data_IF_027321965280
#
_entry.id   IF_027321965280
#
_cell.length_a   1.000
_cell.length_b   1.000
_cell.length_c   1.000
_cell.angle_alpha   90.00
_cell.angle_beta   90.00
_cell.angle_gamma   90.00
#
_symmetry.space_group_name_H-M   'P 1'
#
loop_
_entity.id
_entity.type
_entity.pdbx_description
1 polymer ?
#
# COMPACT_ATOMS: atom_id res chain seq x y z
N UNK A 1 -34.18 -32.83 31.62
CA UNK A 1 -33.91 -32.09 30.20
C UNK A 1 -33.58 -30.26 30.68
N UNK A 2 -33.01 -29.75 29.63
CA UNK A 2 -32.17 -29.63 28.41
C UNK A 2 -31.19 -28.69 28.19
N UNK A 3 -29.66 -28.88 28.47
CA UNK A 3 -28.83 -27.47 28.77
C UNK A 3 -28.53 -26.88 27.53
N UNK A 4 -29.10 -25.86 27.21
CA UNK A 4 -29.02 -24.92 26.24
C UNK A 4 -28.08 -24.62 25.52
N UNK A 5 -28.02 -25.23 24.37
CA UNK A 5 -26.89 -24.76 23.20
C UNK A 5 -26.49 -23.68 22.81
N UNK A 6 -25.36 -23.22 22.76
CA UNK A 6 -24.70 -22.44 22.06
C UNK A 6 -24.79 -20.78 22.81
N UNK A 7 -24.09 -20.91 24.36
CA UNK A 7 -23.39 -19.18 24.54
C UNK A 7 -21.88 -19.57 23.92
N UNK A 8 -21.69 -18.98 23.02
CA UNK A 8 -20.22 -18.57 22.18
C UNK A 8 -19.15 -18.41 23.48
N UNK A 9 -18.24 -18.92 24.07
CA UNK A 9 -17.63 -18.21 24.56
C UNK A 9 -16.67 -17.45 24.15
N UNK A 10 -16.50 -16.41 24.73
CA UNK A 10 -16.36 -15.27 24.28
C UNK A 10 -14.80 -15.04 24.63
N UNK A 11 -14.08 -15.34 25.57
CA UNK A 11 -12.69 -16.30 25.70
C UNK A 11 -12.22 -16.78 24.69
N UNK A 12 -12.56 -17.71 23.93
CA UNK A 12 -12.30 -18.63 23.31
C UNK A 12 -12.34 -18.28 21.58
N UNK A 13 -13.12 -17.47 21.35
CA UNK A 13 -12.89 -16.74 20.40
C UNK A 13 -12.12 -15.24 20.48
N UNK A 14 -12.15 -14.42 21.80
CA UNK A 14 -10.94 -13.89 21.29
C UNK A 14 -9.58 -14.40 21.64
N UNK A 15 -9.21 -15.32 21.61
CA UNK A 15 -8.24 -16.53 21.27
C UNK A 15 -7.53 -16.86 20.51
N UNK A 16 -8.83 -17.22 19.73
CA UNK A 16 -8.40 -17.47 18.37
C UNK A 16 -8.54 -16.35 17.20
N UNK A 17 -9.12 -14.85 17.39
CA UNK A 17 -8.87 -13.70 16.88
C UNK A 17 -7.86 -12.94 16.87
N UNK A 18 -7.09 -13.10 18.18
CA UNK A 18 -6.12 -12.40 18.42
C UNK A 18 -4.42 -13.05 18.24
N UNK A 19 -3.66 -13.57 17.43
CA UNK A 19 -3.04 -14.73 17.73
C UNK A 19 -1.45 -13.93 17.94
N UNK A 20 -1.28 -12.66 18.50
CA UNK A 20 -0.08 -11.56 19.18
C UNK A 20 0.00 -11.45 20.86
N UNK A 21 -1.02 -11.97 20.87
CA UNK A 21 -0.91 -11.67 23.28
C UNK A 21 -0.42 -12.89 23.84
N UNK A 22 0.27 -13.76 23.33
CA UNK A 22 0.70 -14.61 24.18
C UNK A 22 2.45 -15.15 23.46
N UNK A 23 3.22 -13.72 23.42
CA UNK A 23 4.69 -13.89 23.48
C UNK A 23 5.47 -13.74 24.98
N UNK A 24 5.47 -15.06 25.87
CA UNK A 24 6.19 -14.65 26.81
C UNK A 24 7.31 -14.11 26.57
N UNK A 25 8.33 -13.26 26.27
CA UNK A 25 9.41 -13.03 26.43
C UNK A 25 10.24 -14.00 27.57
N UNK A 26 11.29 -14.74 27.28
CA UNK A 26 12.40 -15.16 28.33
C UNK A 26 13.65 -14.02 28.18
N UNK A 27 14.13 -14.27 29.10
CA UNK A 27 15.29 -13.54 29.41
C UNK A 27 16.24 -14.08 29.17
N UNK A 28 17.57 -13.24 28.41
CA UNK A 28 18.46 -13.47 28.19
C UNK A 28 19.81 -14.25 29.47
N UNK A 29 20.22 -15.23 28.81
CA UNK A 29 21.65 -14.54 29.40
C UNK A 29 23.17 -15.15 28.32
N UNK A 30 23.89 -15.12 28.54
CA UNK A 30 24.81 -14.75 27.04
C UNK A 30 25.80 -16.16 27.24
N UNK A 31 26.67 -16.02 25.84
CA UNK A 31 27.88 -16.99 25.55
C UNK A 31 27.31 -17.88 24.66
N UNK A 32 28.06 -17.18 23.38
CA UNK A 32 29.05 -17.80 22.87
C UNK A 32 29.72 -19.07 22.26
N UNK A 33 30.27 -19.39 20.76
CA UNK A 33 30.87 -20.22 20.40
C UNK A 33 30.41 -20.98 19.55
N UNK A 34 31.11 -21.08 18.18
CA UNK A 34 32.00 -22.17 17.33
C UNK A 34 30.57 -23.27 16.51
N UNK A 35 30.83 -23.27 15.42
CA UNK A 35 31.35 -24.31 14.24
C UNK A 35 31.27 -25.49 14.62
N UNK A 36 31.06 -26.28 13.89
CA UNK A 36 30.83 -27.75 13.56
C UNK A 36 30.72 -28.40 11.73
N UNK A 37 31.25 -28.11 11.00
CA UNK A 37 31.30 -28.98 9.89
C UNK A 37 31.26 -30.59 9.58
N UNK A 38 30.32 -31.41 9.41
CA UNK A 38 30.65 -32.73 9.54
C UNK A 38 29.94 -33.33 8.07
N UNK A 39 30.01 -33.58 7.18
CA UNK A 39 30.19 -34.37 5.59
C UNK A 39 29.70 -35.80 6.42
N UNK A 40 28.67 -36.60 6.27
CA UNK A 40 28.68 -38.13 6.50
C UNK A 40 27.61 -38.65 4.93
N UNK A 41 28.19 -39.12 3.96
CA UNK A 41 27.50 -39.55 2.83
C UNK A 41 26.35 -40.96 3.33
N UNK A 42 26.30 -40.81 2.31
CA UNK A 42 25.36 -42.43 0.91
C UNK A 42 24.44 -43.13 1.74
N UNK A 43 22.75 -43.38 1.42
CA UNK A 43 22.30 -44.50 0.82
C UNK A 43 21.48 -44.12 -0.24
N UNK A 44 21.35 -44.52 -0.97
CA UNK A 44 19.89 -43.95 -2.33
C UNK A 44 18.88 -45.46 -2.09
N UNK A 45 17.69 -45.13 -1.23
CA UNK A 45 16.68 -46.06 -1.04
C UNK A 45 15.92 -45.67 -1.87
N UNK A 46 15.04 -46.94 -2.20
CA UNK A 46 13.26 -46.48 -3.35
C UNK A 46 12.67 -45.56 -2.36
N UNK A 47 13.19 -44.78 -1.83
CA UNK A 47 12.04 -44.17 -0.99
C UNK A 47 12.08 -42.43 -2.27
N UNK A 48 13.44 -42.66 -2.75
CA UNK A 48 13.49 -41.52 -3.35
C UNK A 48 12.99 -40.68 -4.38
N UNK A 49 11.77 -41.61 -5.17
CA UNK A 49 10.79 -41.64 -6.47
C UNK A 49 9.66 -40.45 -5.98
N UNK A 50 8.93 -40.95 -4.85
CA UNK A 50 8.14 -39.58 -4.14
C UNK A 50 8.58 -38.66 -3.23
N UNK A 51 10.07 -38.25 -2.69
CA UNK A 51 10.77 -37.05 -2.54
C UNK A 51 10.63 -36.12 -3.41
N UNK A 52 11.11 -36.35 -4.98
CA UNK A 52 11.14 -35.75 -6.23
C UNK A 52 9.70 -35.43 -6.75
N UNK A 53 9.04 -35.79 -6.79
CA UNK A 53 7.60 -34.95 -6.99
C UNK A 53 7.35 -34.16 -6.43
N UNK A 54 7.29 -34.25 -4.89
CA UNK A 54 6.91 -33.41 -3.88
C UNK A 54 7.93 -31.91 -3.84
N UNK A 55 9.07 -32.50 -4.26
CA UNK A 55 9.96 -31.08 -4.06
C UNK A 55 9.54 -29.84 -5.81
N UNK A 56 9.14 -30.64 -6.79
CA UNK A 56 8.07 -29.77 -7.47
C UNK A 56 7.44 -29.29 -7.52
N UNK A 57 6.54 -28.95 -6.15
CA UNK A 57 5.06 -28.36 -5.96
C UNK A 57 5.71 -27.30 -5.19
N UNK A 58 6.23 -26.87 -4.48
CA UNK A 58 7.16 -26.22 -3.15
C UNK A 58 7.49 -25.32 -3.61
N UNK A 59 7.73 -24.63 -4.96
CA UNK A 59 8.73 -23.40 -5.35
C UNK A 59 7.56 -22.82 -5.19
N UNK A 60 7.61 -21.58 -4.28
CA UNK A 60 6.96 -20.15 -4.25
C UNK A 60 7.29 -19.47 -5.79
N UNK A 61 6.44 -19.42 -6.78
CA UNK A 61 6.20 -18.42 -7.95
C UNK A 61 7.03 -17.34 -7.37
N UNK A 62 8.21 -17.04 -7.34
CA UNK A 62 8.97 -16.02 -7.02
C UNK A 62 8.17 -14.56 -7.89
N UNK A 63 7.53 -14.27 -7.06
CA UNK A 63 6.65 -12.59 -7.71
C UNK A 63 8.19 -11.71 -8.20
N UNK A 64 8.82 -11.61 -9.21
CA UNK A 64 10.26 -10.96 -9.39
C UNK A 64 9.56 -9.42 -8.85
N UNK A 65 9.97 -9.31 -7.67
CA UNK A 65 9.52 -7.75 -7.10
C UNK A 65 11.06 -6.67 -8.08
N UNK A 66 9.84 -6.22 -9.22
CA UNK A 66 10.38 -5.47 -10.16
C UNK A 66 10.49 -3.87 -9.19
N UNK A 67 12.37 -3.67 -9.14
CA UNK A 67 12.86 -3.32 -7.83
C UNK A 67 12.47 -1.49 -8.62
N UNK A 68 12.07 -1.05 -9.60
CA UNK A 68 11.78 0.05 -10.11
C UNK A 68 9.84 0.51 -10.69
N UNK A 69 9.60 -0.62 -9.91
CA UNK A 69 8.08 -0.09 -9.98
C UNK A 69 7.18 1.01 -9.25
N UNK A 70 7.06 2.61 -9.13
CA UNK A 70 6.29 3.05 -8.73
C UNK A 70 4.68 3.07 -9.05
N UNK A 71 4.00 2.84 -7.84
CA UNK A 71 2.53 2.93 -7.57
C UNK A 71 2.18 4.55 -7.64
N UNK A 72 1.98 5.18 -8.45
CA UNK A 72 1.14 6.75 -8.30
C UNK A 72 -0.22 6.69 -8.25
N UNK A 73 -0.69 7.85 -7.90
CA UNK A 73 -1.92 8.77 -8.39
C UNK A 73 -1.76 9.16 -9.27
N UNK A 74 -2.19 9.30 -10.75
CA UNK A 74 -1.86 10.18 -12.34
C UNK A 74 -2.79 11.62 -11.99
N UNK A 75 -4.00 11.38 -11.02
CA UNK A 75 -4.52 12.92 -10.83
C UNK A 75 -4.31 13.44 -9.61
N UNK A 76 -3.32 12.98 -8.74
CA UNK A 76 -2.26 13.76 -7.79
C UNK A 76 -1.44 14.68 -8.28
N UNK A 77 -0.55 14.31 -9.22
CA UNK A 77 0.14 14.63 -10.06
C UNK A 77 -0.28 15.76 -10.54
N UNK A 78 -1.02 15.61 -11.53
CA UNK A 78 -2.08 16.69 -12.57
C UNK A 78 -2.83 17.82 -11.38
N UNK A 79 -3.54 17.51 -10.06
CA UNK A 79 -3.86 17.95 -9.35
C UNK A 79 -2.59 19.63 -9.27
N UNK A 80 -1.26 18.75 -8.70
CA UNK A 80 0.15 19.81 -8.15
C UNK A 80 0.09 20.68 -9.31
N UNK A 81 0.53 19.74 -10.03
CA UNK A 81 1.45 20.79 -11.77
C UNK A 81 0.34 21.41 -12.04
N UNK A 82 -1.26 21.70 -11.56
CA UNK A 82 -2.06 22.51 -12.33
C UNK A 82 -2.24 23.53 -11.13
N UNK A 83 -2.23 23.52 -10.03
CA UNK A 83 -3.06 23.93 -8.77
C UNK A 83 -2.05 25.18 -8.94
N UNK A 84 -0.66 25.37 -8.81
CA UNK A 84 0.13 27.25 -8.66
C UNK A 84 -0.47 27.69 -10.03
N UNK A 85 -0.76 27.05 -10.90
CA UNK A 85 -1.12 28.32 -11.85
C UNK A 85 -2.58 29.01 -12.08
N UNK A 86 -3.71 28.03 -11.05
CA UNK A 86 -4.85 28.13 -11.17
C UNK A 86 -5.39 29.14 -9.71
N UNK A 87 -4.64 28.90 -8.77
CA UNK A 87 -4.79 29.60 -7.69
C UNK A 87 -4.10 31.28 -8.62
N UNK A 88 -3.09 30.93 -8.96
CA UNK A 88 -2.78 32.36 -9.45
C UNK A 88 -3.72 33.33 -10.76
N UNK A 89 -4.37 32.53 -11.22
CA UNK A 89 -4.98 33.02 -12.18
C UNK A 89 -6.87 33.42 -11.70
N UNK A 90 -6.64 32.76 -10.31
CA UNK A 90 -8.32 33.21 -9.45
C UNK A 90 -7.91 34.11 -8.45
N UNK A 91 -6.80 34.77 -8.29
CA UNK A 91 -6.22 35.66 -7.36
C UNK A 91 -6.64 34.93 -5.57
N UNK A 92 -6.70 33.99 -5.47
CA UNK A 92 -6.62 33.64 -3.93
C UNK A 92 -5.29 33.51 -3.31
N UNK A 93 -5.42 33.28 -1.69
CA UNK A 93 -4.53 33.33 -1.02
C UNK A 93 -3.42 32.04 -1.33
N UNK A 94 -2.45 32.41 -1.17
CA UNK A 94 -0.92 31.72 -1.42
C UNK A 94 -0.25 31.06 -0.03
N UNK A 95 -1.08 31.04 1.09
CA UNK A 95 -0.66 30.29 1.77
C UNK A 95 -0.74 29.08 1.57
N UNK A 96 0.16 27.81 2.46
CA UNK A 96 0.17 26.62 2.47
C UNK A 96 -1.13 25.44 2.80
N UNK A 97 -1.81 26.36 3.99
CA UNK A 97 -2.95 26.52 4.41
C UNK A 97 -3.77 25.80 3.46
N UNK A 98 -4.02 27.22 2.64
CA UNK A 98 -5.27 26.87 1.33
C UNK A 98 -4.81 26.01 0.06
N UNK A 99 -3.61 25.79 -0.06
CA UNK A 99 -2.36 25.33 -1.21
C UNK A 99 -3.38 24.04 -0.47
N UNK A 100 -3.35 23.30 0.35
CA UNK A 100 -3.28 22.59 0.85
C UNK A 100 -5.06 22.12 0.65
N UNK A 101 -5.52 22.93 1.28
CA UNK A 101 -7.17 22.64 1.28
C UNK A 101 -7.74 22.63 -0.07
N UNK A 102 -7.25 23.21 -1.20
CA UNK A 102 -7.91 23.29 -2.04
C UNK A 102 -7.70 21.79 -3.13
N UNK A 103 -5.77 21.84 -2.83
CA UNK A 103 -5.82 20.68 -3.62
C UNK A 103 -6.50 19.27 -2.40
N UNK A 104 -6.98 19.19 -1.52
CA UNK A 104 -7.81 18.38 -0.75
C UNK A 104 -8.85 18.54 -1.21
N UNK A 105 -9.41 18.91 -1.34
CA UNK A 105 -10.77 19.57 -2.31
C UNK A 105 -10.98 18.83 -3.32
N UNK A 106 -9.90 18.91 -4.09
CA UNK A 106 -10.07 18.81 -5.79
C UNK A 106 -9.91 17.10 -5.81
N UNK A 107 -9.19 16.30 -4.86
CA UNK A 107 -8.83 15.27 -4.85
C UNK A 107 -10.07 14.47 -4.59
N UNK A 108 -10.51 14.54 -3.50
CA UNK A 108 -11.72 14.38 -2.98
C UNK A 108 -13.01 14.42 -3.79
N UNK A 109 -13.23 14.58 -4.84
CA UNK A 109 -14.05 15.21 -5.77
C UNK A 109 -13.53 14.08 -7.01
N UNK A 110 -12.06 14.38 -7.73
CA UNK A 110 -11.95 13.56 -8.51
C UNK A 110 -11.58 11.99 -8.56
N UNK A 111 -12.08 11.02 -9.35
CA UNK A 111 -12.08 9.99 -9.51
C UNK A 111 -10.44 9.55 -9.46
N UNK A 112 -10.05 8.61 -8.17
CA UNK A 112 -8.55 8.39 -8.03
C UNK A 112 -8.15 7.09 -9.38
N UNK A 113 -6.86 7.51 -9.85
CA UNK A 113 -6.68 6.92 -10.49
C UNK A 113 -5.15 6.57 -10.39
N UNK A 114 -4.89 5.10 -10.02
CA UNK A 114 -3.81 4.19 -9.70
C UNK A 114 -3.46 3.32 -10.68
N UNK A 115 -1.91 3.86 -11.02
CA UNK A 115 -1.39 2.98 -11.65
C UNK A 115 0.12 2.55 -11.24
N UNK A 116 0.44 1.50 -11.35
CA UNK A 116 2.23 0.96 -11.27
C UNK A 116 2.75 1.55 -12.62
N UNK A 117 3.86 2.09 -13.01
CA UNK A 117 4.70 2.85 -13.16
C UNK A 117 5.83 2.12 -13.38
N UNK A 118 6.64 1.44 -14.11
CA UNK A 118 7.49 1.15 -14.67
C UNK A 118 8.04 1.20 -16.03
N UNK A 119 9.18 2.18 -15.53
CA UNK A 119 9.99 3.24 -16.64
C UNK A 119 9.19 4.67 -16.85
N UNK A 120 9.10 4.68 -18.13
CA UNK A 120 9.11 6.13 -18.49
C UNK A 120 7.74 6.58 -17.50
N UNK A 121 7.94 7.91 -16.47
CA UNK A 121 6.25 8.03 -15.91
C UNK A 121 6.16 9.54 -17.16
N UNK A 122 6.64 10.13 -17.42
CA UNK A 122 6.64 11.48 -18.35
C UNK A 122 5.54 11.17 -19.24
N UNK A 123 5.77 10.29 -20.03
CA UNK A 123 4.60 9.47 -21.03
C UNK A 123 3.50 9.54 -20.81
N UNK A 124 2.96 8.26 -19.57
CA UNK A 124 1.84 8.16 -18.76
C UNK A 124 1.25 9.44 -18.04
N UNK A 125 2.19 10.43 -17.99
CA UNK A 125 1.51 11.76 -17.37
C UNK A 125 1.23 12.14 -18.38
N UNK A 126 1.91 12.78 -19.64
CA UNK A 126 1.11 13.35 -20.32
C UNK A 126 -0.13 12.80 -21.55
N UNK A 127 -0.33 11.29 -21.35
CA UNK A 127 -1.21 10.79 -21.70
C UNK A 127 -2.51 11.00 -20.71
N UNK A 128 -2.13 10.82 -19.50
CA UNK A 128 -3.15 11.16 -18.69
C UNK A 128 -3.85 12.89 -18.48
N UNK A 129 -2.86 13.72 -18.53
CA UNK A 129 -3.06 15.38 -18.94
C UNK A 129 -3.97 15.45 -20.14
N UNK A 130 -3.57 14.97 -21.11
CA UNK A 130 -4.81 14.87 -22.40
C UNK A 130 -6.02 14.41 -22.36
N UNK A 131 -6.38 13.44 -21.61
CA UNK A 131 -7.29 12.53 -20.84
C UNK A 131 -8.16 13.39 -19.91
N UNK A 132 -7.76 14.08 -18.83
CA UNK A 132 -8.00 14.06 -17.62
C UNK A 132 -7.92 16.19 -17.50
N UNK A 133 -7.37 16.78 -18.19
CA UNK A 133 -6.88 17.74 -17.70
C UNK A 133 -8.68 18.77 -17.66
N UNK A 134 -9.63 18.55 -18.86
CA UNK A 134 -10.93 19.21 -18.17
C UNK A 134 -11.50 19.02 -16.42
N UNK A 135 -11.49 17.76 -16.38
CA UNK A 135 -12.35 16.99 -15.24
C UNK A 135 -11.29 17.82 -13.90
N UNK A 136 -10.07 17.98 -13.97
CA UNK A 136 -8.77 18.64 -13.03
C UNK A 136 -9.20 20.37 -13.21
N UNK A 137 -9.19 20.69 -13.69
CA UNK A 137 -9.73 21.83 -13.81
C UNK A 137 -11.17 22.64 -13.43
N UNK A 138 -12.39 21.86 -13.77
CA UNK A 138 -13.19 21.90 -13.27
C UNK A 138 -13.43 21.56 -11.55
N UNK A 139 -12.69 21.05 -11.35
CA UNK A 139 -12.63 19.86 -9.53
C UNK A 139 -12.07 21.13 -9.16
N UNK A 140 -10.82 21.80 -9.86
CA UNK A 140 -9.43 22.90 -8.93
C UNK A 140 -10.56 24.21 -8.78
N UNK A 141 -11.56 24.64 -10.06
CA UNK A 141 -12.15 26.02 -10.04
C UNK A 141 -13.13 25.66 -8.47
N UNK A 142 -13.72 24.42 -8.89
CA UNK A 142 -14.79 24.28 -7.54
C UNK A 142 -14.40 24.05 -6.32
N UNK A 143 -13.11 23.54 -6.33
CA UNK A 143 -12.21 23.46 -4.92
C UNK A 143 -11.98 25.22 -4.36
N UNK A 144 -11.68 26.17 -5.17
CA UNK A 144 -11.21 27.45 -5.34
C UNK A 144 -12.33 27.87 -4.32
N UNK A 145 -13.22 27.99 -5.28
CA UNK A 145 -14.78 28.79 -4.91
C UNK A 145 -14.74 28.52 -3.32
N UNK A 146 -14.80 27.36 -3.02
CA UNK A 146 -15.04 26.91 -1.26
C UNK A 146 -14.40 27.80 -0.50
N UNK A 147 -13.04 27.10 -0.89
CA UNK A 147 -12.13 27.96 0.10
C UNK A 147 -12.28 29.65 -0.37
N UNK A 148 -12.28 29.96 -1.13
CA UNK A 148 -12.44 31.18 -0.95
C UNK A 148 -13.63 32.21 -0.59
N UNK A 149 -14.30 31.03 -0.33
CA UNK A 149 -16.10 31.26 0.40
C UNK A 149 -15.27 31.45 2.03
N UNK A 150 -14.93 30.51 2.54
CA UNK A 150 -14.70 30.19 4.07
C UNK A 150 -13.04 29.59 4.28
N UNK A 151 -12.56 30.42 4.37
CA UNK A 151 -10.95 30.61 4.13
C UNK A 151 -10.80 29.95 5.73
N UNK A 152 -9.90 29.16 5.94
CA UNK A 152 -9.29 28.72 7.58
C UNK A 152 -8.06 29.39 7.72
N UNK A 153 -7.21 30.39 7.21
CA UNK A 153 -6.07 30.83 7.56
C UNK A 153 -6.81 32.38 8.42
#
# INVERSE_FOLDING_TARGET
MAKSKTEIDKELMYRKIMPSSSRPQPDRPESAVSAGAADSSSTPTSAGMADALRRSLTTPVQIRENRNAVLVNLMEELVLSRLDSTIQRFNCCRCDKCKKDIAALALNRLAPHYTVITGDLEEKQKEAEEKYASEVTGALVQAILVVKKEPRH
#
